data_IF_853413613825
#
_entry.id   IF_853413613825
#
_cell.length_a   1.000
_cell.length_b   1.000
_cell.length_c   1.000
_cell.angle_alpha   90.00
_cell.angle_beta   90.00
_cell.angle_gamma   90.00
#
_symmetry.space_group_name_H-M   'P 1'
#
loop_
_entity.id
_entity.type
_entity.pdbx_description
1 polymer ?
#
# COMPACT_ATOMS: atom_id res chain seq x y z
N UNK A 1 15.62 -34.34 30.93
CA UNK A 1 15.81 -33.39 30.03
C UNK A 1 15.23 -34.22 28.43
N UNK A 2 14.39 -33.45 27.76
CA UNK A 2 14.82 -32.39 27.73
C UNK A 2 13.11 -31.89 26.62
N UNK A 3 12.48 -31.11 27.31
CA UNK A 3 11.68 -30.68 26.62
C UNK A 3 11.08 -29.85 25.30
N UNK A 4 10.59 -30.55 24.18
CA UNK A 4 10.62 -30.07 22.74
C UNK A 4 9.12 -29.23 22.52
N UNK A 5 8.79 -28.60 23.74
CA UNK A 5 7.40 -27.96 23.10
C UNK A 5 7.92 -26.87 22.09
N UNK A 6 7.47 -27.31 20.84
CA UNK A 6 7.67 -26.67 19.66
C UNK A 6 6.81 -25.66 19.31
N UNK A 7 6.96 -24.40 19.93
CA UNK A 7 5.99 -23.04 19.95
C UNK A 7 6.00 -22.28 18.61
N UNK A 8 5.00 -22.71 17.72
CA UNK A 8 4.89 -22.00 16.75
C UNK A 8 5.23 -20.42 16.63
N UNK A 9 5.93 -19.58 15.92
CA UNK A 9 6.02 -18.36 15.96
C UNK A 9 4.77 -17.84 16.07
N UNK A 10 4.63 -17.31 17.10
CA UNK A 10 4.00 -16.31 17.40
C UNK A 10 3.72 -14.88 16.45
N UNK A 11 3.04 -14.79 15.29
CA UNK A 11 3.01 -14.01 14.57
C UNK A 11 1.78 -12.85 15.25
N UNK A 12 2.79 -11.85 15.52
CA UNK A 12 1.80 -11.31 16.37
C UNK A 12 0.50 -10.14 14.90
N UNK A 13 -0.22 -10.44 15.61
CA UNK A 13 -1.22 -9.48 14.49
C UNK A 13 -1.34 -8.56 14.06
N UNK A 14 -0.88 -7.66 15.23
CA UNK A 14 -1.03 -5.52 15.72
C UNK A 14 0.05 -5.56 15.12
N UNK A 15 1.23 -6.20 14.52
CA UNK A 15 2.99 -5.72 14.10
C UNK A 15 2.70 -5.67 12.46
N UNK A 16 2.19 -4.59 12.20
CA UNK A 16 2.40 -3.88 11.30
C UNK A 16 3.89 -3.91 10.88
N UNK A 17 4.24 -4.51 9.81
CA UNK A 17 5.93 -4.46 9.61
C UNK A 17 6.25 -2.70 9.47
N UNK A 18 7.41 -2.42 9.31
CA UNK A 18 8.35 -1.40 9.33
C UNK A 18 7.77 -0.63 7.37
N UNK A 19 7.80 -2.03 7.13
CA UNK A 19 6.90 -1.80 5.57
C UNK A 19 5.44 -1.32 5.17
N UNK A 20 5.31 -1.82 6.36
CA UNK A 20 3.50 -1.40 5.80
C UNK A 20 3.37 -0.41 5.09
N UNK A 21 1.76 -0.68 4.32
CA UNK A 21 1.53 0.93 3.50
C UNK A 21 0.26 0.87 3.31
N UNK A 22 -0.53 2.05 3.39
CA UNK A 22 -1.54 2.29 3.59
C UNK A 22 -1.85 3.26 1.45
N UNK A 23 -2.73 3.09 1.21
CA UNK A 23 -3.05 3.53 -0.40
C UNK A 23 -4.53 4.40 -0.63
N UNK A 24 -4.48 5.26 -0.87
CA UNK A 24 -5.47 6.37 -1.08
C UNK A 24 -5.93 7.13 -2.25
N UNK A 25 -6.90 7.32 -2.76
CA UNK A 25 -7.47 7.76 -4.37
C UNK A 25 -7.58 8.70 -4.24
N UNK A 26 -6.95 9.80 -4.82
CA UNK A 26 -7.41 11.29 -4.77
C UNK A 26 -7.65 12.07 -5.96
N UNK A 27 -8.64 13.14 -6.09
CA UNK A 27 -8.46 13.52 -7.15
C UNK A 27 -7.24 13.98 -7.73
N UNK A 28 -7.23 13.80 -9.05
CA UNK A 28 -6.31 14.48 -10.17
C UNK A 28 -5.37 16.23 -9.34
N UNK A 29 -4.42 15.75 -9.13
CA UNK A 29 -3.37 16.87 -8.85
C UNK A 29 -3.47 17.29 -7.38
N UNK A 30 -4.39 16.84 -6.83
CA UNK A 30 -4.80 16.98 -5.29
C UNK A 30 -3.80 16.16 -4.56
N UNK A 31 -3.07 16.63 -3.27
CA UNK A 31 -2.55 15.89 -2.13
C UNK A 31 -3.06 15.82 -0.82
N UNK A 32 -2.95 14.35 -0.81
CA UNK A 32 -3.50 13.82 0.80
C UNK A 32 -3.08 13.99 1.73
N UNK A 33 -4.34 15.05 2.88
CA UNK A 33 -3.53 15.62 3.58
C UNK A 33 -3.95 14.34 5.12
N UNK A 34 -3.45 15.07 6.26
CA UNK A 34 -3.65 13.93 7.70
C UNK A 34 -4.87 13.14 7.99
N UNK A 35 -6.04 13.86 7.20
CA UNK A 35 -7.42 13.29 7.35
C UNK A 35 -7.42 11.97 6.48
N UNK A 36 -7.20 12.26 5.26
CA UNK A 36 -7.42 11.22 4.25
C UNK A 36 -6.79 10.19 4.54
N UNK A 37 -5.41 9.60 5.12
CA UNK A 37 -5.03 8.61 5.60
C UNK A 37 -5.89 8.00 7.00
N UNK A 38 -6.85 8.57 7.39
CA UNK A 38 -7.30 7.87 8.25
C UNK A 38 -8.07 6.97 7.60
N UNK A 39 -9.20 7.09 6.53
CA UNK A 39 -9.71 6.00 5.90
C UNK A 39 -9.64 5.95 4.57
N UNK A 40 -10.15 4.64 4.53
CA UNK A 40 -10.39 3.78 2.50
C UNK A 40 -11.05 5.16 2.04
N UNK A 41 -10.01 5.48 0.56
CA UNK A 41 -11.45 5.89 -0.55
C UNK A 41 -12.50 5.51 -1.10
N UNK A 42 -13.29 6.12 -0.81
CA UNK A 42 -14.58 5.63 -1.96
C UNK A 42 -14.33 4.95 -2.51
N UNK A 43 -15.31 3.63 -2.94
CA UNK A 43 -15.18 2.92 -3.26
C UNK A 43 -14.14 1.60 -2.98
N UNK A 44 -13.18 2.25 -2.68
CA UNK A 44 -11.89 1.60 -1.87
C UNK A 44 -12.48 0.62 -0.72
N UNK A 45 -12.37 -1.03 -1.13
CA UNK A 45 -12.23 -2.10 0.08
C UNK A 45 -11.57 -1.24 1.27
N UNK A 46 -11.79 -2.12 2.49
CA UNK A 46 -10.74 -1.74 3.40
C UNK A 46 -9.97 -2.60 3.94
N UNK A 47 -9.63 -2.90 3.19
CA UNK A 47 -8.71 -4.57 2.72
C UNK A 47 -7.81 -4.07 1.82
N UNK A 48 -8.43 -3.57 1.15
CA UNK A 48 -7.43 -2.75 -0.31
C UNK A 48 -6.45 -1.66 -0.07
N UNK A 49 -7.38 -0.62 1.42
CA UNK A 49 -6.56 0.33 1.79
C UNK A 49 -5.48 0.70 2.26
N UNK A 50 -5.09 -0.86 3.26
CA UNK A 50 -3.97 -1.12 4.05
C UNK A 50 -3.16 -2.14 3.13
N UNK A 51 -1.54 -2.85 3.59
CA UNK A 51 -1.08 -3.63 2.71
C UNK A 51 0.26 -4.14 3.56
N UNK A 52 0.63 -5.13 3.42
CA UNK A 52 1.53 -5.64 4.71
C UNK A 52 3.12 -5.14 3.73
N UNK A 53 3.11 -4.93 2.62
CA UNK A 53 4.26 -3.84 1.71
C UNK A 53 4.11 -2.68 1.13
N UNK A 54 4.96 -1.52 1.06
CA UNK A 54 4.80 -0.77 0.16
C UNK A 54 5.01 -1.41 -1.22
N UNK A 55 5.25 -2.35 -1.45
CA UNK A 55 5.55 -3.05 -2.73
C UNK A 55 4.09 -3.63 -3.07
N UNK A 56 3.45 -4.14 -2.41
CA UNK A 56 1.59 -5.01 -2.50
C UNK A 56 0.89 -4.00 -2.69
N UNK A 57 1.25 -2.63 -2.14
CA UNK A 57 0.27 -1.41 -2.14
C UNK A 57 0.82 -1.00 -3.77
N UNK A 58 1.98 -0.91 -4.19
CA UNK A 58 2.16 -0.31 -5.71
C UNK A 58 1.53 -1.17 -6.85
N UNK A 59 1.67 -2.80 -6.31
CA UNK A 59 1.08 -3.88 -7.33
C UNK A 59 -0.71 -3.60 -7.56
N UNK A 60 -0.93 -3.29 -6.54
CA UNK A 60 -2.42 -2.94 -6.32
C UNK A 60 -3.09 -1.58 -7.30
N UNK A 61 -2.01 -0.64 -6.56
CA UNK A 61 -2.54 0.58 -7.14
C UNK A 61 -2.51 0.58 -9.03
N UNK A 62 -1.34 0.02 -9.07
CA UNK A 62 -1.45 -0.20 -10.56
C UNK A 62 -2.31 -0.80 -11.64
N UNK A 63 -2.56 -2.05 -10.70
CA UNK A 63 -3.69 -2.64 -11.20
C UNK A 63 -5.45 -2.13 -11.47
N UNK A 64 -4.90 -1.03 -10.47
CA UNK A 64 -6.19 -0.77 -10.30
C UNK A 64 -6.69 1.16 -11.15
N UNK A 65 -5.10 1.23 -11.88
CA UNK A 65 -5.05 3.23 -11.94
C UNK A 65 -6.08 3.14 -12.94
N UNK A 66 -6.26 2.29 -14.46
CA UNK A 66 -6.67 2.49 -15.24
C UNK A 66 -8.55 2.65 -15.03
N UNK A 67 -9.14 2.18 -14.04
CA UNK A 67 -10.32 2.03 -13.23
C UNK A 67 -10.63 3.46 -12.66
N UNK A 68 -9.53 3.87 -11.95
CA UNK A 68 -9.57 4.56 -11.33
C UNK A 68 -9.24 6.18 -11.66
N UNK A 69 -8.72 5.99 -13.17
CA UNK A 69 -8.58 7.18 -14.36
C UNK A 69 -9.62 7.65 -14.37
N UNK A 70 -10.51 6.83 -14.67
CA UNK A 70 -11.88 7.01 -15.53
C UNK A 70 -12.88 8.01 -14.38
N UNK A 71 -12.67 7.67 -13.17
CA UNK A 71 -13.46 8.37 -12.19
C UNK A 71 -12.34 9.87 -11.55
N UNK A 72 -11.34 10.09 -12.80
CA UNK A 72 -10.64 11.52 -12.37
C UNK A 72 -9.44 11.20 -10.75
N UNK A 73 -9.40 10.27 -10.46
CA UNK A 73 -8.51 9.67 -9.32
C UNK A 73 -7.28 9.02 -9.87
N UNK A 74 -5.77 9.48 -8.53
CA UNK A 74 -4.67 8.75 -8.65
C UNK A 74 -4.24 8.09 -7.63
N UNK A 75 -3.68 7.34 -7.16
CA UNK A 75 -2.90 6.78 -6.13
C UNK A 75 -1.97 7.51 -5.41
N UNK A 76 -1.98 7.52 -4.15
CA UNK A 76 -0.86 7.95 -3.13
C UNK A 76 -0.50 7.44 -1.87
N UNK A 77 0.42 6.68 -2.08
CA UNK A 77 0.86 5.99 -0.74
C UNK A 77 1.51 6.29 0.02
N UNK A 78 1.41 5.94 1.41
CA UNK A 78 2.16 6.57 2.79
C UNK A 78 2.81 5.20 3.06
N UNK A 79 4.03 4.44 3.40
CA UNK A 79 4.50 4.06 4.00
C UNK A 79 4.24 4.01 5.91
N UNK A 80 4.72 2.85 6.35
CA UNK A 80 4.58 3.08 7.89
C UNK A 80 5.71 3.98 8.97
N UNK A 81 6.98 4.19 7.79
CA UNK A 81 8.09 5.29 7.98
C UNK A 81 7.57 6.67 7.85
N UNK A 82 6.45 6.66 6.72
CA UNK A 82 5.83 8.10 6.74
C UNK A 82 6.39 8.68 5.58
N UNK A 83 7.06 7.77 4.76
CA UNK A 83 7.49 8.38 3.11
C UNK A 83 6.23 8.05 2.64
N UNK A 84 5.68 9.03 1.50
CA UNK A 84 4.69 9.50 0.51
C UNK A 84 5.40 9.20 -0.85
N UNK A 85 4.65 8.24 -1.46
CA UNK A 85 5.07 7.91 -3.00
C UNK A 85 3.46 8.67 -3.78
N UNK A 86 4.05 9.71 -4.16
CA UNK A 86 3.22 10.39 -5.09
C UNK A 86 3.16 9.36 -6.60
N UNK A 87 2.02 9.87 -7.45
CA UNK A 87 1.17 9.15 -8.55
C UNK A 87 2.79 8.65 -9.64
N UNK A 88 3.47 9.80 -9.75
CA UNK A 88 4.75 9.43 -11.01
C UNK A 88 5.52 8.70 -9.68
N UNK A 89 6.07 8.61 -9.02
CA UNK A 89 6.88 7.30 -8.17
C UNK A 89 6.29 6.38 -8.09
N UNK A 90 5.30 5.86 -7.86
CA UNK A 90 4.58 4.40 -7.96
C UNK A 90 4.29 4.23 -9.31
N UNK A 91 4.08 5.20 -10.86
CA UNK A 91 4.33 4.29 -11.99
C UNK A 91 5.60 4.03 -12.10
N UNK A 92 7.04 4.89 -11.70
CA UNK A 92 7.80 4.56 -11.84
C UNK A 92 8.94 2.75 -10.86
N UNK A 93 8.51 3.05 -9.80
CA UNK A 93 8.72 1.66 -8.85
C UNK A 93 7.93 0.47 -9.53
N UNK A 94 6.65 0.67 -9.93
CA UNK A 94 6.27 -0.33 -10.47
C UNK A 94 6.91 -1.03 -11.69
N UNK A 95 7.10 0.08 -12.84
CA UNK A 95 8.23 -0.70 -13.85
C UNK A 95 9.30 -1.07 -13.32
N UNK A 96 10.00 -0.66 -12.51
CA UNK A 96 11.04 -0.96 -11.59
C UNK A 96 11.63 -2.66 -11.08
N UNK A 97 9.75 -2.88 -10.50
CA UNK A 97 9.98 -3.99 -10.21
C UNK A 97 9.18 -5.20 -10.93
N UNK A 98 8.87 -4.93 -12.71
CA UNK A 98 8.01 -5.43 -13.36
C UNK A 98 9.57 -5.80 -14.08
N UNK A 99 10.46 -4.67 -14.33
CA UNK A 99 11.88 -5.15 -14.87
C UNK A 99 12.64 -6.50 -14.15
N UNK A 100 12.37 -6.18 -12.39
CA UNK A 100 13.24 -7.28 -11.81
C UNK A 100 12.67 -8.79 -11.66
N UNK A 101 11.79 -9.20 -12.81
CA UNK A 101 10.98 -10.31 -12.57
C UNK A 101 11.37 -11.15 -13.44
N UNK A 102 12.31 -10.89 -14.12
CA UNK A 102 12.56 -11.44 -15.41
C UNK A 102 14.22 -12.12 -15.08
#
# INVERSE_FOLDING_TARGET
MIGATGRKPEVDPMKLSDDAAMLVWMPFGERPEGDDWLRPSEGTPPDAATWQTVGHAINYAVGMMADRAAEGREPWIRSASGHIYKPAAIRVMAETFAARRI
#
